data_IF_456042724015
#
_entry.id   IF_456042724015
#
_cell.length_a   1.000
_cell.length_b   1.000
_cell.length_c   1.000
_cell.angle_alpha   90.00
_cell.angle_beta   90.00
_cell.angle_gamma   90.00
#
_symmetry.space_group_name_H-M   'P 1'
#
loop_
_entity.id
_entity.type
_entity.pdbx_description
1 polymer ?
#
# COMPACT_ATOMS: atom_id res chain seq x y z
N UNK A 1 8.99 -6.79 -11.90
CA UNK A 1 9.06 -5.80 -11.86
C UNK A 1 10.43 -4.97 -12.37
N UNK A 2 11.30 -5.21 -11.78
CA UNK A 2 12.93 -4.73 -12.17
C UNK A 2 13.41 -5.18 -13.41
N UNK A 3 13.01 -6.31 -14.09
CA UNK A 3 13.44 -6.88 -15.89
C UNK A 3 12.16 -5.80 -16.42
N UNK A 4 11.13 -5.46 -16.09
CA UNK A 4 10.98 -4.66 -17.25
C UNK A 4 11.38 -3.31 -17.07
N UNK A 5 11.71 -2.74 -15.95
CA UNK A 5 12.08 -1.56 -15.77
C UNK A 5 13.52 -1.38 -16.31
N UNK A 6 14.45 -2.30 -16.40
CA UNK A 6 15.93 -2.81 -17.03
C UNK A 6 15.45 -2.81 -18.75
N UNK A 7 14.92 -3.43 -19.03
CA UNK A 7 14.21 -3.55 -20.50
C UNK A 7 13.69 -2.26 -21.38
N UNK A 8 13.23 -1.17 -20.19
CA UNK A 8 12.75 -0.19 -21.15
C UNK A 8 13.92 0.94 -21.00
N UNK A 9 14.74 0.37 -20.71
CA UNK A 9 16.27 1.26 -20.48
C UNK A 9 17.00 1.92 -18.95
N UNK A 10 16.20 1.83 -18.11
CA UNK A 10 16.37 2.64 -16.75
C UNK A 10 17.59 1.66 -16.23
N UNK A 11 18.58 1.41 -16.54
CA UNK A 11 19.79 0.40 -15.82
C UNK A 11 20.37 1.43 -14.82
N UNK A 12 20.45 2.46 -15.12
CA UNK A 12 21.39 3.86 -15.02
C UNK A 12 20.16 3.96 -12.95
N UNK A 13 18.93 3.79 -13.16
CA UNK A 13 18.06 3.25 -12.09
C UNK A 13 16.60 4.11 -12.21
N UNK A 14 15.66 3.82 -11.40
CA UNK A 14 14.46 4.07 -11.51
C UNK A 14 14.20 4.21 -9.66
N UNK A 15 12.50 4.92 -9.62
CA UNK A 15 12.26 5.12 -8.08
C UNK A 15 11.03 3.67 -8.27
N UNK A 16 10.79 3.28 -7.42
CA UNK A 16 9.53 2.34 -7.06
C UNK A 16 8.35 3.55 -6.59
N UNK A 17 7.02 3.17 -6.18
CA UNK A 17 6.32 3.94 -6.15
C UNK A 17 5.14 2.36 -5.36
N UNK A 18 4.14 2.69 -4.65
CA UNK A 18 3.47 1.56 -4.22
C UNK A 18 2.61 1.81 -2.87
N UNK A 19 1.54 1.60 -3.14
CA UNK A 19 0.32 1.55 -2.06
C UNK A 19 -0.13 -0.01 -1.86
N UNK A 20 -0.48 -0.69 -0.63
CA UNK A 20 -1.30 -1.78 -0.79
C UNK A 20 -0.52 -3.02 -1.13
N UNK A 21 -0.60 -3.92 -1.82
CA UNK A 21 0.57 -5.31 -2.09
C UNK A 21 1.95 -4.58 -2.67
N UNK A 22 1.60 -3.23 -3.67
CA UNK A 22 2.50 -2.71 -4.19
C UNK A 22 3.42 -1.80 -3.12
N UNK A 23 3.08 -1.55 -2.08
CA UNK A 23 3.79 -0.80 -1.18
C UNK A 23 5.21 -2.06 -0.74
N UNK A 24 4.38 -3.62 -0.74
CA UNK A 24 5.08 -4.22 0.10
C UNK A 24 6.26 -4.84 -1.42
N UNK A 25 6.00 -4.81 -2.77
CA UNK A 25 6.34 -4.95 -3.60
C UNK A 25 7.88 -3.79 -4.19
N UNK A 26 7.23 -2.54 -3.89
CA UNK A 26 8.26 -1.37 -3.74
C UNK A 26 9.31 -1.39 -2.53
N UNK A 27 8.90 -1.88 -1.96
CA UNK A 27 10.18 -2.17 -0.50
C UNK A 27 11.16 -3.48 -1.06
N UNK A 28 10.30 -4.46 -1.45
CA UNK A 28 11.25 -5.85 -1.97
C UNK A 28 12.48 -5.35 -3.19
N UNK A 29 11.89 -4.34 -4.00
CA UNK A 29 12.79 -3.99 -5.43
C UNK A 29 13.72 -2.72 -4.50
N UNK A 30 13.43 -1.79 -3.44
CA UNK A 30 14.44 -1.44 -3.17
C UNK A 30 15.36 -1.99 -2.31
N UNK A 31 14.97 -2.82 -1.94
CA UNK A 31 15.59 -4.55 -0.79
C UNK A 31 16.74 -5.40 -1.86
N UNK A 32 16.57 -5.58 -3.35
CA UNK A 32 17.03 -6.39 -3.78
C UNK A 32 17.39 -6.32 -5.26
N UNK A 33 17.41 -4.75 -5.67
CA UNK A 33 17.81 -4.24 -6.93
C UNK A 33 18.59 -2.94 -6.70
N UNK A 34 19.62 -2.83 -6.92
CA UNK A 34 20.60 -1.67 -6.88
C UNK A 34 20.12 -0.16 -7.79
N UNK A 35 19.12 -0.75 -8.87
CA UNK A 35 18.46 -0.34 -10.03
C UNK A 35 17.47 0.50 -9.48
N UNK A 36 16.76 0.32 -8.33
CA UNK A 36 15.57 0.61 -7.70
C UNK A 36 17.06 1.76 -6.46
N UNK A 37 16.70 3.10 -6.80
CA UNK A 37 17.77 4.02 -6.07
C UNK A 37 16.55 4.50 -4.86
N UNK A 38 15.59 4.56 -5.13
CA UNK A 38 14.04 5.18 -3.96
C UNK A 38 12.74 4.94 -3.97
N UNK A 39 12.17 4.43 -3.15
CA UNK A 39 10.88 4.33 -3.10
C UNK A 39 9.98 4.99 -2.44
N UNK A 40 8.60 5.55 -2.93
CA UNK A 40 7.80 5.38 -2.58
C UNK A 40 6.74 5.00 -1.60
N UNK A 41 6.26 5.02 -0.78
CA UNK A 41 4.65 4.08 -0.74
C UNK A 41 3.95 5.00 0.53
N UNK A 42 2.76 4.45 0.14
CA UNK A 42 1.57 5.11 0.57
C UNK A 42 0.47 4.39 1.51
N UNK A 43 0.83 3.19 1.90
CA UNK A 43 0.42 2.47 3.18
C UNK A 43 1.90 2.05 3.81
N UNK A 44 2.31 2.12 5.11
CA UNK A 44 3.06 1.72 5.63
C UNK A 44 2.60 1.13 7.12
N UNK A 45 3.09 0.85 7.91
CA UNK A 45 2.66 0.04 9.57
C UNK A 45 3.68 -0.46 10.03
N UNK A 46 3.29 -0.43 11.42
CA UNK A 46 4.38 -1.02 12.64
C UNK A 46 4.74 -2.71 11.87
N UNK A 47 5.30 -3.42 11.86
CA UNK A 47 5.72 -4.68 11.54
C UNK A 47 5.99 -5.67 12.75
N UNK A 48 4.84 -6.60 12.62
CA UNK A 48 5.24 -7.69 13.51
C UNK A 48 6.28 -8.06 14.54
N UNK A 49 6.38 -7.77 15.55
CA UNK A 49 7.55 -8.40 16.30
C UNK A 49 8.99 -6.79 16.66
N UNK A 50 7.72 -5.55 16.06
CA UNK A 50 8.68 -4.32 16.07
C UNK A 50 8.23 -3.86 17.82
N UNK A 51 9.23 -3.15 18.48
CA UNK A 51 9.48 -2.37 19.68
C UNK A 51 8.17 -2.08 20.07
N UNK A 52 7.43 -1.71 21.14
CA UNK A 52 6.73 -1.07 21.72
C UNK A 52 6.68 0.71 21.37
N UNK A 53 6.02 1.04 20.64
CA UNK A 53 6.65 3.32 20.51
C UNK A 53 5.75 3.80 21.37
N UNK A 54 6.12 4.75 22.19
CA UNK A 54 5.76 5.76 22.95
C UNK A 54 4.43 6.50 22.13
N UNK A 55 3.18 6.39 22.68
CA UNK A 55 1.99 7.01 21.99
C UNK A 55 1.91 8.39 22.45
N UNK A 56 2.80 8.57 23.31
CA UNK A 56 2.78 10.16 24.49
C UNK A 56 3.39 11.18 23.34
N UNK A 57 4.28 10.74 22.17
CA UNK A 57 4.58 11.74 21.07
C UNK A 57 4.00 12.02 20.42
N UNK A 58 2.25 11.51 20.12
CA UNK A 58 1.78 11.46 19.20
C UNK A 58 0.64 12.72 19.20
N UNK A 59 0.10 13.25 18.16
CA UNK A 59 -1.02 13.97 18.04
C UNK A 59 -2.52 13.38 18.21
N UNK A 60 -3.68 13.86 19.24
CA UNK A 60 -4.32 13.53 19.12
C UNK A 60 -5.28 13.01 18.00
N UNK A 61 -5.30 13.53 16.92
CA UNK A 61 -5.77 13.33 15.56
C UNK A 61 -4.86 11.68 15.10
N UNK A 62 -3.10 11.89 15.27
CA UNK A 62 -2.96 10.39 14.94
C UNK A 62 -3.35 9.13 15.39
N UNK A 63 -3.50 9.61 17.16
CA UNK A 63 -4.24 8.57 18.09
C UNK A 63 -5.77 8.21 17.38
N UNK A 64 -6.24 9.09 17.04
CA UNK A 64 -7.90 8.86 16.35
C UNK A 64 -7.79 7.87 15.17
N UNK A 65 -6.35 8.33 13.97
CA UNK A 65 -6.35 7.67 13.02
C UNK A 65 -6.06 6.18 13.50
N UNK A 66 -5.07 5.67 14.19
CA UNK A 66 -4.45 4.33 14.78
C UNK A 66 -5.91 3.76 15.51
N UNK A 67 -6.64 4.39 16.13
CA UNK A 67 -7.85 3.80 16.77
C UNK A 67 -8.72 3.05 15.92
N UNK A 68 -9.14 4.11 14.72
CA UNK A 68 -9.48 3.51 13.37
C UNK A 68 -9.35 2.64 12.86
N UNK A 69 -7.87 2.21 12.60
CA UNK A 69 -7.31 1.47 12.10
C UNK A 69 -7.07 -0.05 13.11
N UNK A 70 -7.19 0.18 13.56
CA UNK A 70 -7.27 -0.82 14.99
C UNK A 70 -8.75 -1.17 15.14
N UNK A 71 -9.62 -0.71 15.08
CA UNK A 71 -10.98 -0.88 14.74
C UNK A 71 -11.29 -1.61 13.79
N UNK A 72 -11.12 -1.17 12.67
CA UNK A 72 -11.00 -2.05 11.27
C UNK A 72 -10.28 -3.12 11.24
N UNK A 73 -9.16 -3.72 12.13
CA UNK A 73 -8.30 -4.69 12.19
C UNK A 73 -9.03 -5.71 12.79
N UNK A 74 -10.33 -5.39 13.83
CA UNK A 74 -10.66 -6.35 14.06
C UNK A 74 -11.42 -7.54 13.77
N UNK A 75 -11.89 -6.99 12.34
CA UNK A 75 -13.30 -7.67 11.83
C UNK A 75 -12.75 -7.54 9.86
N UNK A 76 -12.15 -6.68 9.74
CA UNK A 76 -11.86 -6.55 8.36
C UNK A 76 -10.65 -7.26 7.72
N UNK A 77 -10.03 -8.24 8.08
CA UNK A 77 -9.02 -9.06 7.68
C UNK A 77 -9.55 -10.50 7.10
N UNK A 78 -10.58 -10.56 7.28
CA UNK A 78 -11.38 -12.48 6.66
C UNK A 78 -11.16 -12.31 5.35
N UNK A 79 -10.97 -11.65 4.41
CA UNK A 79 -10.85 -11.70 3.01
C UNK A 79 -9.49 -12.37 3.29
N UNK A 80 -8.17 -11.29 3.70
CA UNK A 80 -6.98 -11.61 3.33
C UNK A 80 -6.62 -13.39 4.00
N UNK A 81 -7.31 -13.30 5.17
CA UNK A 81 -7.17 -14.73 5.65
C UNK A 81 -7.56 -16.10 4.51
N UNK A 82 -8.82 -15.41 3.66
CA UNK A 82 -9.55 -16.84 2.91
C UNK A 82 -8.38 -16.71 1.50
N UNK A 83 -8.08 -15.51 0.99
CA UNK A 83 -6.75 -15.32 0.17
C UNK A 83 -5.91 -16.07 0.15
N UNK A 84 -5.31 -15.98 1.47
CA UNK A 84 -4.11 -16.47 2.35
C UNK A 84 -4.07 -17.92 2.29
N UNK A 85 -5.45 -18.48 2.37
CA UNK A 85 -5.18 -19.70 3.55
C UNK A 85 -6.23 -21.11 2.32
N UNK A 86 -7.00 -20.57 1.26
CA UNK A 86 -7.74 -21.15 0.43
C UNK A 86 -7.78 -20.66 -1.08
N UNK A 87 -6.80 -19.70 -1.71
CA UNK A 87 -7.27 -18.71 -2.89
C UNK A 87 -8.05 -19.91 -3.99
N UNK A 88 -7.70 -21.26 -3.79
CA UNK A 88 -8.36 -21.60 -5.25
C UNK A 88 -9.58 -22.05 -5.06
N UNK A 89 -10.09 -21.83 -3.85
CA UNK A 89 -11.58 -22.45 -2.97
C UNK A 89 -12.32 -21.12 -3.53
N UNK A 90 -11.86 -20.17 -2.92
CA UNK A 90 -12.43 -18.53 -3.27
C UNK A 90 -11.93 -18.03 -4.69
N UNK A 91 -11.15 -18.41 -5.25
CA UNK A 91 -10.77 -17.49 -6.60
C UNK A 91 -11.93 -18.80 -7.61
N UNK A 92 -12.00 -19.98 -7.27
CA UNK A 92 -13.47 -20.59 -7.94
C UNK A 92 -14.86 -19.22 -7.52
N UNK A 93 -15.09 -19.52 -6.78
CA UNK A 93 -16.72 -19.05 -6.08
C UNK A 93 -16.59 -17.69 -6.09
N UNK A 94 -15.71 -16.98 -6.39
CA UNK A 94 -15.84 -15.67 -6.81
C UNK A 94 -15.98 -15.53 -8.48
N UNK A 95 -15.79 -16.04 -8.80
CA UNK A 95 -15.38 -16.21 -10.19
C UNK A 95 -16.81 -17.03 -10.84
N UNK A 96 -17.41 -17.45 -10.40
CA UNK A 96 -19.16 -18.17 -10.67
C UNK A 96 -19.60 -17.41 -10.97
N UNK A 97 -19.60 -15.60 -10.34
CA UNK A 97 -20.63 -15.22 -10.95
C UNK A 97 -20.17 -13.42 -10.78
N UNK A 98 -20.69 -12.35 -12.03
CA UNK A 98 -20.11 -11.11 -11.63
C UNK A 98 -21.07 -10.46 -10.42
N UNK A 99 -21.72 -10.98 -9.92
CA UNK A 99 -22.31 -10.42 -8.76
C UNK A 99 -21.83 -11.15 -7.57
N UNK A 100 -21.11 -12.20 -7.23
CA UNK A 100 -20.00 -12.47 -6.51
C UNK A 100 -19.00 -11.60 -6.65
N UNK A 101 -18.37 -11.69 -7.45
CA UNK A 101 -17.11 -10.46 -7.57
C UNK A 101 -17.57 -9.05 -7.22
N UNK A 102 -18.75 -8.81 -7.79
CA UNK A 102 -18.96 -6.97 -7.20
C UNK A 102 -19.32 -7.18 -5.64
N UNK A 103 -20.20 -8.06 -5.32
CA UNK A 103 -20.25 -8.33 -3.68
C UNK A 103 -18.51 -7.92 -2.85
N UNK A 104 -17.97 -8.70 -3.40
CA UNK A 104 -16.37 -9.60 -2.75
C UNK A 104 -15.77 -8.16 -2.82
N UNK A 105 -15.49 -7.35 -4.08
CA UNK A 105 -14.69 -6.54 -4.29
C UNK A 105 -14.97 -4.87 -4.07
N UNK A 106 -16.34 -4.85 -4.44
CA UNK A 106 -17.29 -3.81 -3.52
C UNK A 106 -17.46 -3.29 -2.62
N UNK A 107 -17.41 -4.55 -1.57
CA UNK A 107 -17.23 -3.90 0.03
C UNK A 107 -16.34 -3.71 -0.16
N UNK A 108 -15.14 -3.42 -0.46
CA UNK A 108 -13.41 -2.84 0.10
C UNK A 108 -13.51 -1.70 -0.59
N UNK A 109 -14.41 -1.44 -1.88
CA UNK A 109 -13.89 0.00 -2.41
C UNK A 109 -14.55 0.69 -1.73
N UNK A 110 -16.15 0.36 -1.01
CA UNK A 110 -16.98 1.20 0.00
C UNK A 110 -16.09 1.43 0.93
N UNK A 111 -15.36 0.51 1.73
CA UNK A 111 -15.20 0.51 3.41
C UNK A 111 -13.72 1.19 3.40
N UNK A 112 -13.17 0.76 2.50
CA UNK A 112 -11.19 1.36 2.07
C UNK A 112 -11.06 2.71 1.52
N UNK A 113 -12.53 3.36 0.95
CA UNK A 113 -12.31 4.56 0.76
C UNK A 113 -12.59 5.62 1.46
N UNK A 114 -12.25 6.89 1.66
CA UNK A 114 -12.70 7.68 2.36
C UNK A 114 -14.16 7.60 2.83
N UNK A 115 -14.69 7.71 3.85
CA UNK A 115 -16.30 7.98 3.69
C UNK A 115 -17.04 9.09 3.25
N UNK A 116 -16.14 10.23 3.48
CA UNK A 116 -16.63 11.35 3.54
C UNK A 116 -16.79 11.72 1.59
N UNK A 117 -15.96 11.17 1.20
CA UNK A 117 -15.78 11.34 -0.13
C UNK A 117 -15.70 9.72 -0.96
N UNK A 118 -17.21 9.13 -1.40
CA UNK A 118 -17.07 7.87 -1.85
C UNK A 118 -16.93 7.62 -3.68
N UNK A 119 -16.34 6.83 -3.81
CA UNK A 119 -15.95 7.12 -5.17
C UNK A 119 -17.13 6.45 -6.13
N UNK A 120 -17.66 7.12 -7.17
CA UNK A 120 -18.51 7.22 -7.97
C UNK A 120 -19.16 5.84 -8.67
N UNK A 121 -20.15 5.38 -8.71
CA UNK A 121 -20.70 4.16 -8.97
C UNK A 121 -20.03 3.54 -10.06
N UNK A 122 -20.19 4.29 -10.80
CA UNK A 122 -18.93 4.02 -12.63
C UNK A 122 -17.21 3.53 -12.33
N UNK A 123 -17.47 4.30 -11.55
CA UNK A 123 -15.66 3.64 -11.16
C UNK A 123 -15.96 2.17 -10.46
N UNK A 124 -16.49 1.85 -9.54
CA UNK A 124 -16.81 0.57 -9.01
C UNK A 124 -17.01 -0.21 -10.27
N UNK A 125 -18.38 0.20 -10.84
CA UNK A 125 -18.31 -0.99 -11.93
C UNK A 125 -17.40 -1.06 -13.06
N UNK A 126 -16.70 0.13 -13.27
CA UNK A 126 -15.47 -0.41 -14.42
C UNK A 126 -13.98 -1.07 -13.60
N UNK A 127 -14.26 -0.54 -12.66
CA UNK A 127 -12.96 -1.95 -11.61
C UNK A 127 -13.12 -3.53 -11.72
N UNK A 128 -14.72 -3.20 -11.45
CA UNK A 128 -14.89 -4.88 -11.13
C UNK A 128 -15.50 -5.29 -12.79
N UNK A 129 -16.03 -4.63 -13.71
CA UNK A 129 -15.68 -5.58 -15.15
C UNK A 129 -14.63 -5.35 -15.86
N UNK A 130 -13.76 -4.74 -15.44
CA UNK A 130 -12.35 -4.72 -15.83
C UNK A 130 -11.83 -6.33 -14.90
N UNK A 131 -11.92 -6.73 -13.77
CA UNK A 131 -11.50 -7.78 -13.11
C UNK A 131 -12.44 -9.26 -13.43
N UNK A 132 -13.73 -8.99 -14.36
CA UNK A 132 -14.54 -9.57 -14.60
C UNK A 132 -13.74 -10.43 -16.09
N UNK A 133 -13.93 -9.40 -16.83
CA UNK A 133 -13.46 -9.62 -17.96
C UNK A 133 -12.59 -10.59 -18.44
N UNK A 134 -11.11 -9.63 -17.71
CA UNK A 134 -10.07 -10.73 -17.74
C UNK A 134 -9.25 -11.55 -16.81
N UNK A 135 -10.90 -11.81 -15.98
CA UNK A 135 -10.76 -13.34 -14.90
C UNK A 135 -9.48 -12.62 -13.89
N UNK A 136 -9.43 -11.48 -13.48
CA UNK A 136 -7.83 -11.09 -12.59
C UNK A 136 -7.95 -11.90 -11.62
N UNK A 137 -9.14 -11.77 -10.79
CA UNK A 137 -9.56 -12.39 -8.89
C UNK A 137 -8.50 -13.59 -8.95
N UNK A 138 -8.82 -15.07 -9.64
CA UNK A 138 -8.44 -15.61 -9.22
C UNK A 138 -6.75 -16.18 -9.08
N UNK A 139 -6.53 -14.92 -10.36
CA UNK A 139 -5.17 -14.85 -10.71
C UNK A 139 -4.43 -14.06 -9.71
N UNK A 140 -5.06 -13.04 -9.37
CA UNK A 140 -4.38 -11.99 -8.70
C UNK A 140 -4.03 -12.69 -6.99
N UNK A 141 -4.10 -13.52 -6.47
CA UNK A 141 -4.29 -14.25 -5.31
C UNK A 141 -3.01 -14.44 -4.90
N UNK A 142 -2.03 -14.21 -5.67
CA UNK A 142 -0.34 -14.91 -5.41
C UNK A 142 0.18 -14.42 -4.68
N UNK A 143 -0.42 -13.50 -3.62
CA UNK A 143 -0.03 -12.81 -2.51
C UNK A 143 -0.53 -13.31 -1.26
N UNK A 144 -0.74 -14.66 -1.61
CA UNK A 144 -1.44 -15.70 -0.59
C UNK A 144 0.12 -16.14 0.55
N UNK A 145 1.66 -16.74 0.18
CA UNK A 145 2.39 -16.36 1.26
C UNK A 145 3.04 -15.31 2.26
N UNK A 146 1.86 -14.11 1.50
CA UNK A 146 2.48 -12.66 2.39
C UNK A 146 1.83 -12.67 3.08
N UNK A 147 0.47 -13.17 3.13
CA UNK A 147 -0.69 -13.62 4.02
C UNK A 147 -0.01 -14.05 5.45
N UNK A 148 0.15 -15.55 5.12
CA UNK A 148 0.48 -16.33 6.06
C UNK A 148 2.04 -15.95 6.53
N UNK A 149 3.27 -15.31 6.28
CA UNK A 149 3.87 -14.85 6.52
C UNK A 149 3.55 -13.89 7.56
N UNK A 150 2.93 -12.63 7.53
CA UNK A 150 2.52 -11.85 8.20
C UNK A 150 1.56 -12.27 9.58
N UNK A 151 0.55 -13.34 9.09
CA UNK A 151 0.14 -14.33 10.01
C UNK A 151 0.83 -15.13 11.25
N UNK A 152 2.37 -15.49 10.66
CA UNK A 152 3.52 -15.93 11.46
C UNK A 152 4.65 -14.82 12.29
N UNK A 153 3.77 -13.54 12.28
CA UNK A 153 4.60 -12.91 12.58
C UNK A 153 5.97 -12.53 12.11
N UNK A 154 6.29 -12.31 11.08
CA UNK A 154 7.16 -12.62 10.09
C UNK A 154 7.36 -10.82 9.67
N UNK A 155 8.04 -10.40 10.13
CA UNK A 155 8.07 -8.63 9.57
C UNK A 155 8.54 -8.99 7.66
N UNK A 156 7.87 -8.05 6.68
CA UNK A 156 8.01 -7.78 5.48
C UNK A 156 9.46 -7.28 5.23
N UNK A 157 10.40 -7.40 4.37
CA UNK A 157 11.95 -6.89 4.17
C UNK A 157 11.56 -5.31 3.77
N UNK A 158 12.38 -4.29 4.25
CA UNK A 158 12.62 -2.77 4.01
C UNK A 158 13.99 -2.42 3.69
N UNK A 159 14.26 -1.48 2.89
CA UNK A 159 15.32 -0.94 2.97
C UNK A 159 15.76 0.16 3.67
N UNK A 160 16.55 0.32 4.34
CA UNK A 160 17.30 1.18 5.31
C UNK A 160 17.97 1.79 5.00
N UNK A 161 18.67 1.89 3.87
CA UNK A 161 19.82 2.55 3.27
C UNK A 161 19.02 3.58 1.94
N UNK A 162 18.44 3.27 1.25
CA UNK A 162 17.91 4.23 0.36
C UNK A 162 16.73 4.62 0.41
N UNK A 163 16.29 5.81 -0.02
CA UNK A 163 15.82 6.80 0.53
C UNK A 163 14.31 6.38 0.08
N UNK A 164 13.48 6.77 1.67
CA UNK A 164 12.10 6.16 1.29
C UNK A 164 11.28 7.71 1.81
N UNK A 165 10.39 7.56 0.79
CA UNK A 165 8.91 8.34 0.76
C UNK A 165 7.97 8.17 1.41
N UNK A 166 7.01 8.39 2.14
CA UNK A 166 5.87 8.20 2.79
C UNK A 166 4.91 9.27 2.71
N UNK A 167 3.45 9.03 2.41
CA UNK A 167 2.48 9.24 2.13
C UNK A 167 1.21 8.98 3.10
N UNK A 168 1.21 9.57 4.45
CA UNK A 168 -0.04 8.66 5.32
C UNK A 168 -1.14 9.76 4.78
N UNK A 169 -2.21 8.58 4.23
CA UNK A 169 -3.59 9.47 4.14
C UNK A 169 -4.62 8.68 5.27
N UNK A 170 -5.08 9.86 5.76
CA UNK A 170 -5.73 9.53 7.18
C UNK A 170 -6.74 8.45 6.99
N UNK A 171 -7.61 7.95 6.46
CA UNK A 171 -8.50 6.79 6.15
C UNK A 171 -7.97 5.23 6.03
N UNK A 172 -7.03 5.11 5.38
CA UNK A 172 -5.96 4.49 5.03
C UNK A 172 -6.16 3.16 6.07
N UNK A 173 -6.19 1.69 5.72
CA UNK A 173 -6.08 0.41 6.35
C UNK A 173 -4.64 0.37 6.97
N UNK A 174 -3.63 1.15 7.00
CA UNK A 174 -2.32 0.85 7.40
C UNK A 174 -1.85 2.14 7.38
N UNK A 175 -1.47 2.51 8.93
CA UNK A 175 -0.69 4.28 9.44
C UNK A 175 0.46 3.95 9.89
N UNK A 176 1.29 4.66 9.81
CA UNK A 176 2.33 5.01 10.85
C UNK A 176 2.61 6.40 10.67
N UNK A 177 2.32 7.22 11.82
CA UNK A 177 2.41 8.63 12.49
C UNK A 177 3.84 8.78 12.29
N UNK A 178 3.88 10.15 11.60
CA UNK A 178 5.60 10.54 11.64
C UNK A 178 6.06 10.56 12.87
N UNK A 179 6.31 10.59 14.21
CA UNK A 179 7.05 10.68 14.73
C UNK A 179 7.53 8.79 14.83
N UNK A 180 6.75 8.15 14.97
CA UNK A 180 7.37 6.89 14.46
C UNK A 180 7.69 6.37 13.21
N UNK A 181 7.67 6.95 12.06
CA UNK A 181 8.27 6.65 11.18
C UNK A 181 9.65 7.19 10.65
N UNK A 182 9.69 8.66 11.73
CA UNK A 182 11.09 8.87 11.52
C UNK A 182 11.78 8.45 13.00
N UNK A 183 11.03 7.28 14.06
CA UNK A 183 12.02 6.72 14.89
C UNK A 183 12.75 5.32 13.91
N UNK A 184 11.53 4.97 13.12
CA UNK A 184 12.09 3.41 12.70
C UNK A 184 12.88 3.43 11.52
N UNK A 185 12.93 4.78 10.47
CA UNK A 185 13.47 4.67 9.60
C UNK A 185 14.13 6.00 9.43
N UNK A 186 15.19 5.97 9.35
CA UNK A 186 16.46 6.79 9.42
C UNK A 186 16.61 7.48 7.71
N UNK A 187 16.46 6.77 7.09
CA UNK A 187 16.31 7.13 5.75
C UNK A 187 15.01 7.71 5.03
N UNK A 188 14.19 8.15 5.96
CA UNK A 188 12.57 8.53 5.56
C UNK A 188 13.09 10.11 5.24
N UNK A 189 13.52 10.01 3.41
CA UNK A 189 14.06 11.41 3.05
C UNK A 189 12.62 12.23 2.96
N UNK A 190 11.16 11.92 2.46
CA UNK A 190 10.18 12.31 2.39
C UNK A 190 9.07 11.77 3.30
N UNK A 191 8.39 13.09 3.92
CA UNK A 191 6.82 12.39 4.81
C UNK A 191 5.84 13.93 4.25
N UNK A 192 4.84 13.05 3.99
CA UNK A 192 3.30 14.11 3.98
C UNK A 192 2.41 13.24 4.98
N UNK A 193 1.16 13.92 5.14
CA UNK A 193 -0.16 13.48 6.06
C UNK A 193 -1.08 14.67 5.79
N UNK A 194 -2.16 13.87 5.11
CA UNK A 194 -3.48 14.09 4.59
C UNK A 194 -4.23 13.97 5.89
N UNK A 195 -5.55 14.77 5.47
CA UNK A 195 -6.41 14.86 6.95
C UNK A 195 -7.67 14.13 5.82
N UNK A 196 -7.42 13.58 4.51
CA UNK A 196 -8.61 13.82 3.70
C UNK A 196 -8.18 11.98 3.11
N UNK A 197 -8.80 11.20 2.30
CA UNK A 197 -8.09 10.32 1.49
C UNK A 197 -8.32 8.71 2.21
N UNK A 198 -8.74 7.60 1.34
CA UNK A 198 -7.94 6.81 2.40
C UNK A 198 -7.46 5.41 1.36
N UNK A 199 -7.75 4.32 1.26
CA UNK A 199 -6.65 3.18 0.82
C UNK A 199 -5.84 3.39 -0.69
N UNK A 200 -7.08 4.26 -1.53
CA UNK A 200 -7.12 4.26 -3.04
C UNK A 200 -6.26 5.71 -3.09
N UNK A 201 -5.63 6.01 -2.39
CA UNK A 201 -5.22 6.89 -2.61
C UNK A 201 -4.91 8.34 -3.94
N UNK A 202 -4.29 7.03 -5.12
CA UNK A 202 -4.22 7.44 -6.25
C UNK A 202 -5.70 7.87 -7.06
N UNK A 203 -7.24 7.24 -6.80
CA UNK A 203 -8.35 7.47 -7.03
C UNK A 203 -8.63 8.51 -6.53
N UNK A 204 -9.25 8.84 -5.07
CA UNK A 204 -9.46 9.31 -4.34
C UNK A 204 -8.84 11.12 -4.53
N UNK A 205 -7.38 11.09 -4.22
CA UNK A 205 -6.64 12.14 -3.97
C UNK A 205 -5.79 12.11 -4.99
N UNK A 206 -5.73 12.00 -6.27
CA UNK A 206 -4.99 12.45 -7.71
C UNK A 206 -3.92 13.17 -7.69
N UNK A 207 -4.83 14.65 -6.96
CA UNK A 207 -3.48 15.78 -7.25
C UNK A 207 -2.87 15.36 -5.72
N UNK A 208 -3.32 15.68 -4.68
CA UNK A 208 -2.56 15.43 -3.32
C UNK A 208 -1.50 14.55 -3.54
N UNK A 209 -1.95 13.20 -4.52
CA UNK A 209 -0.80 11.94 -4.32
C UNK A 209 -0.14 12.31 -5.44
N UNK A 210 0.19 13.06 -6.58
CA UNK A 210 0.83 13.47 -7.64
C UNK A 210 1.71 14.30 -7.06
N UNK A 211 1.66 15.88 -6.49
CA UNK A 211 2.13 16.63 -5.98
C UNK A 211 3.22 15.78 -4.89
N UNK A 212 2.63 14.46 -3.82
CA UNK A 212 3.81 14.16 -3.18
C UNK A 212 4.65 13.43 -3.91
N UNK A 213 4.71 12.98 -4.78
CA UNK A 213 5.49 12.05 -5.93
C UNK A 213 6.50 12.92 -6.76
N UNK A 214 5.94 13.57 -6.96
CA UNK A 214 6.56 14.67 -7.46
C UNK A 214 7.82 15.90 -6.65
N UNK A 215 7.11 16.06 -5.23
CA UNK A 215 8.60 16.32 -4.35
C UNK A 215 8.82 15.32 -3.67
N UNK A 216 8.73 14.17 -3.78
CA UNK A 216 9.52 13.17 -3.31
C UNK A 216 10.84 13.07 -4.22
N UNK A 217 10.54 13.10 -5.80
CA UNK A 217 11.45 12.96 -6.63
C UNK A 217 12.48 14.10 -6.99
N UNK A 218 12.25 15.26 -6.61
CA UNK A 218 12.69 16.76 -6.19
C UNK A 218 13.57 16.42 -5.34
N UNK A 219 13.06 15.91 -4.00
CA UNK A 219 14.10 15.51 -2.75
C UNK A 219 14.81 14.46 -2.90
N UNK A 220 14.94 13.40 -3.78
CA UNK A 220 15.98 12.51 -4.13
C UNK A 220 16.51 12.56 -5.96
N UNK A 221 16.55 13.98 -6.19
CA UNK A 221 17.04 14.12 -7.67
C UNK A 221 17.95 13.94 -7.73
N UNK A 222 19.35 14.35 -6.88
CA UNK A 222 20.63 13.95 -7.33
C UNK A 222 20.96 12.54 -6.96
N UNK A 223 20.07 11.44 -6.83
CA UNK A 223 20.95 10.11 -6.88
C UNK A 223 20.79 9.62 -8.40
N UNK A 224 20.31 10.65 -9.51
CA UNK A 224 19.61 10.72 -11.23
C UNK A 224 20.74 10.89 -11.77
N UNK A 225 21.26 11.87 -11.36
CA UNK A 225 22.35 13.12 -12.00
C UNK A 225 23.71 12.02 -12.17
N UNK A 226 23.56 12.33 -13.39
CA UNK A 226 24.96 11.44 -14.28
C UNK A 226 26.39 12.80 -14.28
N UNK A 227 26.92 12.03 -13.61
CA UNK A 227 28.91 12.65 -14.13
C UNK A 227 29.02 12.77 -15.23
#
# INVERSE_FOLDING_TARGET
>A
MNGLMIALGFKKGYVAQGGDLGSMIARLMAVNHKECKAFHVNMLTLEPGSAPLSTNCLAPEDLRILERTKEWQQDGLAYALEHGTRPATVGLAISSSPISLLAWLGEKLLEWTDPREQLPLDTILGLISFYWFTQTFPRGLYHANLVKSYSAGIPHPISTEKPLGYSMFAYDLAVLPKPWAQEIYPNLAFFNAHSKGGHFASLERPSEFLDDIERFLQAVGGLFEVE
#
